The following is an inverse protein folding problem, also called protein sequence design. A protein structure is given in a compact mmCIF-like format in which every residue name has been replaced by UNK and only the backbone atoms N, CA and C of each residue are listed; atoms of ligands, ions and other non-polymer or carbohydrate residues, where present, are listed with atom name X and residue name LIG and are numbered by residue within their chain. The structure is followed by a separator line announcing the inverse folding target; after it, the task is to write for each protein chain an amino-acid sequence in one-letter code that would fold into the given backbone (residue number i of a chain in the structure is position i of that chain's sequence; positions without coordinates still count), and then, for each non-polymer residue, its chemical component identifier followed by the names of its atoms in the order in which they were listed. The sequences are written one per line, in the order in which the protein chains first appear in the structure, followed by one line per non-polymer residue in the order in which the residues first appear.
data_IF_082599013021
#
_entry.id   IF_082599013021
#
_cell.length_a   1.000
_cell.length_b   1.000
_cell.length_c   1.000
_cell.angle_alpha   90.00
_cell.angle_beta   90.00
_cell.angle_gamma   90.00
#
_symmetry.space_group_name_H-M   'P 1'
#
loop_
_entity.id
_entity.type
_entity.pdbx_description
1 polymer ?
#
# COMPACT_ATOMS: atom_id res chain seq x y z
N UNK A 1 -4.59 -17.37 20.27
CA UNK A 1 -4.60 -16.45 21.14
C UNK A 1 -4.15 -15.29 20.75
N UNK A 2 -4.38 -13.93 21.72
CA UNK A 2 -4.13 -12.87 20.73
C UNK A 2 -2.76 -12.03 19.80
N UNK A 3 -1.55 -12.87 20.44
CA UNK A 3 -0.17 -12.97 20.20
C UNK A 3 -0.41 -13.88 18.25
N UNK A 4 -1.03 -14.61 18.08
CA UNK A 4 -1.01 -15.60 16.90
C UNK A 4 -2.18 -14.56 15.80
N UNK A 5 -2.99 -14.01 16.63
CA UNK A 5 -4.25 -13.03 15.68
C UNK A 5 -3.42 -11.90 15.40
N UNK A 6 -1.99 -11.20 16.27
CA UNK A 6 -1.44 -10.06 15.52
C UNK A 6 -0.46 -10.28 14.83
N UNK A 7 0.11 -11.80 14.61
CA UNK A 7 0.96 -12.17 13.99
C UNK A 7 0.38 -12.72 12.14
N UNK A 8 -0.99 -13.19 12.54
CA UNK A 8 -1.71 -13.51 11.33
C UNK A 8 -1.89 -12.24 10.52
N UNK A 9 -2.57 -11.10 11.62
CA UNK A 9 -2.81 -9.68 10.84
C UNK A 9 -1.08 -9.35 10.05
N UNK A 10 -0.19 -9.78 10.59
CA UNK A 10 1.28 -8.90 9.98
C UNK A 10 1.11 -9.77 8.92
N UNK A 11 1.31 -10.87 8.98
CA UNK A 11 1.34 -11.82 7.69
C UNK A 11 0.13 -11.24 6.46
N UNK A 12 -0.84 -11.27 7.04
CA UNK A 12 -2.11 -10.75 5.94
C UNK A 12 -1.20 -9.15 5.46
N UNK A 13 -0.82 -8.79 5.91
CA UNK A 13 -0.04 -7.33 5.56
C UNK A 13 0.73 -7.56 4.15
N UNK A 14 1.82 -8.78 4.71
CA UNK A 14 2.61 -8.62 3.91
C UNK A 14 2.61 -9.67 2.84
N UNK A 15 2.15 -10.62 2.74
CA UNK A 15 1.11 -11.05 1.73
C UNK A 15 0.74 -10.51 0.63
N UNK A 16 -0.22 -9.30 1.01
CA UNK A 16 -1.16 -8.29 -0.11
C UNK A 16 0.39 -7.64 -0.36
N UNK A 17 0.98 -6.90 0.34
CA UNK A 17 2.28 -6.17 -0.17
C UNK A 17 3.27 -7.10 -1.10
N UNK A 18 3.06 -8.24 -0.83
CA UNK A 18 4.26 -8.95 -1.46
C UNK A 18 3.51 -9.61 -3.11
N UNK A 19 2.07 -9.89 -3.36
CA UNK A 19 1.42 -9.86 -4.33
C UNK A 19 1.25 -8.66 -5.19
N UNK A 20 1.27 -7.26 -4.88
CA UNK A 20 1.42 -5.78 -5.16
C UNK A 20 2.47 -5.79 -6.25
N UNK A 21 3.57 -6.29 -5.31
CA UNK A 21 5.54 -6.04 -5.67
C UNK A 21 5.17 -7.25 -6.95
N UNK A 22 4.78 -8.37 -6.91
CA UNK A 22 5.45 -9.46 -8.06
C UNK A 22 4.03 -8.97 -9.02
N UNK A 23 3.35 -8.02 -9.24
CA UNK A 23 2.42 -7.62 -10.62
C UNK A 23 1.87 -6.13 -10.16
N UNK A 24 2.53 -5.58 -9.90
CA UNK A 24 2.26 -4.24 -10.17
C UNK A 24 1.08 -3.81 -10.97
N UNK A 25 1.24 -3.74 -12.23
CA UNK A 25 0.46 -3.72 -13.58
C UNK A 25 -1.22 -3.73 -13.30
N UNK A 26 -1.28 -4.68 -12.56
CA UNK A 26 -3.01 -5.60 -12.45
C UNK A 26 -3.33 -4.61 -11.41
N UNK A 27 -2.43 -4.27 -10.42
CA UNK A 27 -3.07 -3.25 -9.10
C UNK A 27 -2.73 -1.90 -8.72
N UNK A 28 -1.53 -1.02 -9.90
CA UNK A 28 -1.60 0.36 -9.68
C UNK A 28 -1.75 1.00 -11.22
N UNK A 29 -3.20 0.92 -11.49
CA UNK A 29 -3.61 1.70 -12.60
C UNK A 29 -4.24 3.20 -11.93
N UNK A 30 -3.79 4.05 -11.58
CA UNK A 30 -4.55 5.31 -11.09
C UNK A 30 -3.94 6.33 -11.96
N UNK A 31 -5.39 7.39 -12.48
CA UNK A 31 -5.65 8.00 -13.57
C UNK A 31 -5.56 9.44 -12.27
N UNK A 32 -6.43 9.11 -11.01
CA UNK A 32 -6.35 10.23 -9.97
C UNK A 32 -5.97 9.53 -8.55
N UNK A 33 -5.60 10.54 -7.84
CA UNK A 33 -5.81 9.82 -6.22
C UNK A 33 -7.15 9.31 -5.76
N UNK A 34 -8.16 9.56 -6.40
CA UNK A 34 -9.50 9.37 -6.31
C UNK A 34 -9.71 7.44 -6.89
N UNK A 35 -9.02 7.41 -7.44
CA UNK A 35 -8.85 6.08 -8.28
C UNK A 35 -7.99 5.21 -6.81
N UNK A 36 -7.00 5.38 -6.33
CA UNK A 36 -6.42 4.69 -5.24
C UNK A 36 -7.43 4.45 -4.04
N UNK A 37 -8.06 5.55 -3.85
CA UNK A 37 -8.90 4.86 -2.71
C UNK A 37 -10.12 4.09 -3.16
N UNK A 38 -10.22 4.35 -4.52
CA UNK A 38 -11.19 3.06 -5.01
C UNK A 38 -10.84 1.67 -4.80
N UNK A 39 -9.48 1.66 -4.85
CA UNK A 39 -9.03 0.35 -5.18
C UNK A 39 -9.42 -0.46 -3.99
N UNK A 40 -10.38 -1.88 -4.84
CA UNK A 40 -11.30 -2.76 -3.96
C UNK A 40 -9.88 -3.54 -3.15
N UNK A 41 -8.67 -3.96 -3.84
CA UNK A 41 -7.38 -4.38 -2.82
C UNK A 41 -7.05 -4.02 -1.75
N UNK A 42 -7.28 -2.39 -1.36
CA UNK A 42 -6.79 -1.95 0.03
C UNK A 42 -7.63 -2.35 1.20
N UNK A 43 -8.87 -3.14 0.66
CA UNK A 43 -9.67 -4.02 1.57
C UNK A 43 -9.06 -5.73 2.07
N UNK A 44 -8.17 -5.95 1.33
CA UNK A 44 -7.52 -6.65 1.77
C UNK A 44 -6.45 -7.18 2.29
N UNK A 45 -5.95 -5.84 2.94
CA UNK A 45 -5.44 -5.31 4.19
C UNK A 45 -5.70 -5.48 5.44
N UNK A 46 -4.89 -5.70 6.50
CA UNK A 46 -5.80 -6.08 7.92
C UNK A 46 -6.76 -5.04 8.07
N UNK A 47 -7.73 -5.44 9.00
CA UNK A 47 -8.62 -4.28 9.58
C UNK A 47 -7.47 -3.31 10.36
N UNK A 48 -7.56 -2.05 9.96
CA UNK A 48 -7.16 -1.02 11.42
C UNK A 48 -6.06 -0.69 10.59
N UNK A 49 -5.63 -1.23 8.93
CA UNK A 49 -4.71 -0.58 8.39
C UNK A 49 -4.75 0.67 8.14
N UNK A 50 -4.15 2.01 8.24
CA UNK A 50 -4.10 3.25 7.54
C UNK A 50 -3.11 3.35 6.18
N UNK A 51 -3.91 4.54 5.44
CA UNK A 51 -3.67 4.93 3.94
C UNK A 51 -3.73 6.12 4.26
N UNK A 52 -2.86 6.59 2.97
CA UNK A 52 -2.69 7.78 2.55
C UNK A 52 -2.04 8.21 1.24
N UNK A 53 -2.14 8.82 0.41
CA UNK A 53 -2.10 8.97 -1.11
C UNK A 53 -1.94 10.72 -1.30
N UNK A 54 -0.94 11.20 -2.17
CA UNK A 54 -0.87 12.29 -2.90
C UNK A 54 -0.51 12.33 -4.23
N UNK A 55 -0.93 13.44 -4.69
CA UNK A 55 -0.28 13.53 -6.43
C UNK A 55 -1.70 13.48 -7.03
N UNK A 56 -0.77 13.27 -8.88
CA UNK A 56 -2.07 13.05 -9.58
C UNK A 56 -3.26 14.57 -10.16
N UNK A 57 -3.44 15.02 -9.50
CA UNK A 57 -4.43 16.18 -9.23
C UNK A 57 -3.65 18.24 -9.45
N UNK A 58 -4.48 17.93 -10.15
CA UNK A 58 -4.24 19.99 -10.63
C UNK A 58 -2.49 20.27 -10.77
N UNK A 59 -1.63 19.22 -11.12
CA UNK A 59 -0.16 19.36 -11.98
C UNK A 59 0.96 19.10 -11.04
N UNK A 60 0.33 18.60 -9.96
CA UNK A 60 1.26 16.93 -9.74
C UNK A 60 1.93 16.04 -10.54
N UNK A 61 3.24 16.09 -10.55
CA UNK A 61 4.00 15.44 -11.48
C UNK A 61 4.10 13.96 -11.16
N UNK A 62 3.65 13.48 -9.80
CA UNK A 62 4.24 12.45 -9.41
C UNK A 62 3.18 11.81 -8.43
N UNK A 63 2.83 10.52 -8.50
CA UNK A 63 2.01 9.76 -7.48
C UNK A 63 2.67 9.17 -6.50
N UNK A 64 2.34 9.20 -5.21
CA UNK A 64 2.64 8.67 -3.75
C UNK A 64 1.53 8.31 -3.03
N UNK A 65 1.85 6.80 -2.54
CA UNK A 65 0.38 6.11 -1.88
C UNK A 65 1.50 5.41 -0.62
N UNK A 66 1.06 5.47 0.45
CA UNK A 66 1.49 4.57 1.83
C UNK A 66 0.56 4.13 2.55
N UNK A 67 0.40 3.18 2.79
CA UNK A 67 -0.30 1.77 3.37
C UNK A 67 0.35 1.63 4.55
N UNK A 68 -0.07 0.99 5.91
CA UNK A 68 0.61 1.34 6.90
C UNK A 68 -0.11 0.40 7.64
N UNK A 69 0.57 -0.72 8.93
CA UNK A 69 0.01 -1.61 9.55
C UNK A 69 0.76 -2.07 10.58
N UNK A 70 0.71 -1.24 12.27
CA UNK A 70 1.55 -1.34 12.99
C UNK A 70 2.83 -0.47 12.77
N UNK A 71 3.74 -1.53 13.29
CA UNK A 71 5.44 -1.01 12.33
C UNK A 71 5.31 -1.77 10.74
N UNK A 72 4.98 -1.99 9.95
CA UNK A 72 4.90 -2.71 8.65
C UNK A 72 4.13 -1.36 7.70
N UNK A 73 5.28 -0.88 6.87
CA UNK A 73 4.52 -0.38 5.95
C UNK A 73 5.08 -0.64 4.30
N UNK A 74 4.03 -0.26 3.34
CA UNK A 74 4.19 -0.59 1.71
C UNK A 74 3.54 0.69 0.57
N UNK A 75 4.86 1.19 0.73
CA UNK A 75 4.75 2.31 -0.16
C UNK A 75 5.06 2.13 -1.40
N UNK A 76 4.18 3.16 -2.66
CA UNK A 76 4.00 2.94 -4.21
C UNK A 76 4.67 4.78 -3.95
N UNK A 77 5.37 4.79 -5.38
CA UNK A 77 5.84 5.99 -6.00
C UNK A 77 5.44 5.37 -7.38
N UNK A 78 5.19 6.69 -8.21
CA UNK A 78 4.98 6.82 -9.24
C UNK A 78 5.63 7.99 -10.14
N UNK A 79 6.84 8.03 -10.66
CA UNK A 79 7.34 9.28 -11.04
C UNK A 79 7.71 8.92 -12.72
N UNK A 80 8.84 8.28 -12.38
CA UNK A 80 8.92 7.40 -14.18
C UNK A 80 8.88 6.52 -14.38
N UNK A 81 9.00 5.96 -13.07
CA UNK A 81 9.08 4.26 -13.48
C UNK A 81 7.60 4.24 -11.77
N UNK A 82 7.40 2.89 -11.57
CA UNK A 82 6.56 2.60 -10.00
C UNK A 82 7.64 2.10 -9.46
N UNK A 83 8.26 2.70 -8.02
CA UNK A 83 8.42 2.29 -7.33
C UNK A 83 7.96 1.57 -5.75
N UNK A 84 7.90 0.43 -5.64
CA UNK A 84 7.46 -0.18 -4.68
C UNK A 84 8.42 -0.56 -3.61
N UNK A 85 7.81 -0.56 -2.36
CA UNK A 85 8.99 -0.75 -1.28
C UNK A 85 8.11 -1.16 -0.59
N UNK A 86 8.83 -1.76 0.79
CA UNK A 86 7.78 -2.60 1.57
C UNK A 86 8.62 -2.74 3.02
N UNK A 87 8.20 -2.50 3.69
CA UNK A 87 9.86 -3.22 5.04
C UNK A 87 8.85 -2.57 6.82
N UNK A 88 9.90 -2.50 7.56
CA UNK A 88 8.73 -2.85 8.94
C UNK A 88 9.69 -1.01 9.37
N UNK A 89 9.50 -0.40 10.04
CA UNK A 89 10.07 0.81 10.33
C UNK A 89 10.76 0.73 11.54
N UNK A 90 12.30 0.58 11.37
CA UNK A 90 13.11 0.71 12.85
C UNK A 90 12.78 1.30 13.85
N UNK A 91 12.54 0.87 15.04
CA UNK A 91 12.82 1.94 16.18
C UNK A 91 13.42 2.05 16.73
#
# INVERSE_FOLDING_TARGET
MLIDFIQHQLQQFDEMAARIQAAPEHYIQFDSVSDFYKAEWLNDFPKGSTWAATGLDDGAEQFYAIIEYRNHFFSISCSEQIEIRCGIYDQ
#
